data_IF_753842037116
#
_entry.id   IF_753842037116
#
_cell.length_a   1.000
_cell.length_b   1.000
_cell.length_c   1.000
_cell.angle_alpha   90.00
_cell.angle_beta   90.00
_cell.angle_gamma   90.00
#
_symmetry.space_group_name_H-M   'P 1'
#
loop_
_entity.id
_entity.type
_entity.pdbx_description
1 polymer ?
#
# COMPACT_ATOMS: atom_id res chain seq x y z
N UNK A 1 -10.61 -7.22 -24.84
CA UNK A 1 -11.20 -7.76 -23.59
C UNK A 1 -11.49 -7.21 -22.45
N UNK A 2 -12.59 -6.91 -21.86
CA UNK A 2 -12.38 -6.57 -20.79
C UNK A 2 -11.72 -7.82 -19.43
N UNK A 3 -10.75 -7.44 -18.80
CA UNK A 3 -10.34 -8.91 -17.93
C UNK A 3 -11.40 -8.94 -16.77
N UNK A 4 -12.52 -7.72 -16.54
CA UNK A 4 -12.87 -7.97 -15.61
C UNK A 4 -14.06 -9.14 -15.88
N UNK A 5 -14.67 -9.27 -17.28
CA UNK A 5 -15.98 -9.52 -17.62
C UNK A 5 -16.19 -11.00 -17.30
N UNK A 6 -14.65 -11.76 -17.55
CA UNK A 6 -14.41 -13.39 -18.08
C UNK A 6 -13.00 -14.02 -17.83
N UNK A 7 -12.72 -13.19 -16.00
CA UNK A 7 -11.88 -13.70 -15.73
C UNK A 7 -11.80 -14.86 -14.73
N UNK A 8 -10.46 -15.69 -14.08
CA UNK A 8 -10.54 -16.27 -13.23
C UNK A 8 -11.53 -16.27 -11.86
N UNK A 9 -11.46 -15.53 -11.41
CA UNK A 9 -12.30 -14.70 -10.25
C UNK A 9 -13.45 -14.58 -10.49
N UNK A 10 -14.34 -14.27 -11.77
CA UNK A 10 -15.46 -14.09 -11.71
C UNK A 10 -16.18 -15.58 -12.27
N UNK A 11 -15.35 -16.77 -12.87
CA UNK A 11 -15.59 -18.22 -13.09
C UNK A 11 -15.61 -18.80 -11.68
N UNK A 12 -14.73 -18.93 -11.02
CA UNK A 12 -14.87 -19.29 -9.73
C UNK A 12 -15.61 -19.00 -8.61
N UNK A 13 -16.21 -17.57 -8.98
CA UNK A 13 -17.14 -17.27 -8.12
C UNK A 13 -18.30 -17.63 -8.62
N UNK A 14 -18.73 -18.01 -9.68
CA UNK A 14 -19.86 -18.44 -10.31
C UNK A 14 -20.08 -19.99 -10.06
N UNK A 15 -18.48 -20.38 -10.15
CA UNK A 15 -18.97 -22.07 -10.05
C UNK A 15 -18.98 -22.06 -8.47
N UNK A 16 -18.72 -21.48 -7.32
CA UNK A 16 -18.73 -21.95 -5.79
C UNK A 16 -20.26 -21.59 -5.39
N UNK A 17 -20.39 -20.20 -5.97
CA UNK A 17 -21.69 -19.29 -5.08
C UNK A 17 -23.05 -19.31 -6.37
N UNK A 18 -22.38 -19.41 -7.33
CA UNK A 18 -23.50 -19.28 -8.69
C UNK A 18 -24.13 -17.86 -8.61
N UNK A 19 -23.09 -16.96 -8.58
CA UNK A 19 -23.35 -15.45 -8.84
C UNK A 19 -22.52 -15.16 -10.12
N UNK A 20 -22.84 -14.12 -11.20
CA UNK A 20 -22.41 -13.76 -12.07
C UNK A 20 -22.44 -12.08 -11.60
N UNK A 21 -20.80 -11.77 -12.18
CA UNK A 21 -20.89 -10.24 -11.85
C UNK A 21 -21.12 -9.73 -13.30
N UNK A 22 -22.01 -8.45 -12.89
CA UNK A 22 -22.49 -7.65 -14.12
C UNK A 22 -21.70 -5.97 -13.74
N UNK A 23 -20.47 -5.75 -14.82
CA UNK A 23 -20.00 -4.32 -13.67
C UNK A 23 -20.78 -3.12 -14.41
N UNK A 24 -21.20 -2.38 -13.59
CA UNK A 24 -22.36 -1.15 -14.02
C UNK A 24 -21.52 -0.28 -14.33
N UNK A 25 -20.29 0.31 -13.91
CA UNK A 25 -19.55 1.22 -13.93
C UNK A 25 -18.14 0.40 -13.46
N UNK A 26 -16.83 1.16 -14.40
CA UNK A 26 -15.60 1.00 -14.27
C UNK A 26 -14.80 2.13 -14.32
N UNK A 27 -14.08 2.68 -13.75
CA UNK A 27 -13.12 4.11 -13.77
C UNK A 27 -11.96 3.97 -13.05
N UNK A 28 -10.94 4.85 -13.06
CA UNK A 28 -9.97 5.00 -12.45
C UNK A 28 -9.96 5.60 -10.80
N UNK A 29 -9.61 5.92 -9.98
CA UNK A 29 -9.58 6.60 -8.57
C UNK A 29 -10.52 7.65 -8.55
N UNK A 30 -10.25 9.01 -8.72
CA UNK A 30 -11.07 10.12 -8.57
C UNK A 30 -12.32 10.25 -9.51
N UNK A 31 -12.33 9.63 -10.86
CA UNK A 31 -13.29 9.19 -11.78
C UNK A 31 -13.92 8.26 -10.89
N UNK A 32 -13.86 7.17 -10.42
CA UNK A 32 -14.74 6.36 -9.63
C UNK A 32 -15.59 6.81 -8.78
N UNK A 33 -14.86 7.52 -7.50
CA UNK A 33 -15.86 8.51 -6.74
C UNK A 33 -16.71 9.39 -6.96
N UNK A 34 -16.06 10.09 -8.04
CA UNK A 34 -16.90 10.97 -8.78
C UNK A 34 -18.17 10.06 -9.44
N UNK A 35 -17.78 8.58 -10.24
CA UNK A 35 -19.49 8.20 -10.74
C UNK A 35 -20.20 7.59 -9.24
N UNK A 36 -19.43 7.09 -8.16
CA UNK A 36 -19.99 6.55 -7.08
C UNK A 36 -21.13 7.85 -6.41
N UNK A 37 -20.24 9.10 -5.60
CA UNK A 37 -21.16 10.18 -5.55
C UNK A 37 -22.18 10.23 -6.67
N UNK A 38 -22.34 10.31 -7.71
CA UNK A 38 -23.19 10.63 -8.51
C UNK A 38 -24.23 9.50 -8.56
N UNK A 39 -23.81 8.26 -8.63
CA UNK A 39 -25.07 7.14 -8.27
C UNK A 39 -25.29 6.98 -6.99
N UNK A 40 -25.23 7.50 -5.73
CA UNK A 40 -25.38 7.88 -4.54
C UNK A 40 -26.67 9.48 -4.48
N UNK A 41 -26.32 10.07 -4.94
CA UNK A 41 -27.02 11.81 -5.33
C UNK A 41 -28.38 11.22 -6.41
N UNK A 42 -28.58 10.70 -7.36
CA UNK A 42 -29.43 9.66 -8.27
C UNK A 42 -30.47 8.93 -7.00
N UNK A 43 -29.80 8.37 -6.01
CA UNK A 43 -30.75 7.50 -5.28
C UNK A 43 -30.68 6.10 -6.13
N UNK A 44 -29.89 5.50 -7.20
CA UNK A 44 -29.70 4.72 -8.35
C UNK A 44 -28.45 3.85 -7.85
N UNK A 45 -28.10 2.86 -7.00
CA UNK A 45 -27.14 2.22 -6.37
C UNK A 45 -27.45 1.19 -7.21
N UNK A 46 -26.17 0.31 -7.45
CA UNK A 46 -25.93 -1.04 -8.17
C UNK A 46 -26.05 -1.85 -6.88
N UNK A 47 -26.62 -3.04 -7.27
CA UNK A 47 -26.78 -4.04 -5.98
C UNK A 47 -26.29 -4.11 -5.25
N UNK A 48 -24.21 -4.61 -5.58
CA UNK A 48 -23.00 -4.22 -4.72
C UNK A 48 -22.06 -3.18 -4.66
N UNK A 49 -21.55 -2.22 -4.08
CA UNK A 49 -20.94 -1.24 -4.83
C UNK A 49 -19.85 -0.87 -3.29
N UNK A 50 -18.72 -0.64 -3.76
CA UNK A 50 -16.93 -0.73 -2.95
C UNK A 50 -16.95 1.21 -2.86
N UNK A 51 -17.40 1.90 -1.73
CA UNK A 51 -17.15 3.12 -1.53
C UNK A 51 -16.17 3.56 -0.47
N UNK A 52 -15.46 4.88 -0.74
CA UNK A 52 -13.90 5.17 -0.57
C UNK A 52 -13.61 5.47 0.83
N UNK A 53 -15.27 6.14 1.27
CA UNK A 53 -14.83 6.96 2.20
C UNK A 53 -15.78 5.98 3.35
N UNK A 54 -16.01 6.59 5.19
CA UNK A 54 -16.76 6.35 5.64
C UNK A 54 -17.35 7.13 5.73
N UNK A 55 -17.77 8.54 5.57
CA UNK A 55 -18.47 9.67 5.10
C UNK A 55 -19.91 9.49 4.21
N UNK A 56 -19.31 8.16 3.03
CA UNK A 56 -20.27 8.11 2.42
C UNK A 56 -20.88 6.84 2.87
N UNK A 57 -20.43 6.35 3.95
CA UNK A 57 -21.22 4.94 3.95
C UNK A 57 -22.50 5.74 5.10
N UNK A 58 -21.83 6.56 6.09
CA UNK A 58 -22.81 7.26 7.01
C UNK A 58 -24.08 8.11 6.32
N UNK A 59 -23.77 8.38 5.03
CA UNK A 59 -24.62 9.63 4.08
C UNK A 59 -25.59 7.93 3.66
N UNK A 60 -25.19 7.24 3.22
CA UNK A 60 -26.32 6.14 2.77
C UNK A 60 -26.90 5.57 4.05
N UNK A 61 -26.45 5.79 5.05
CA UNK A 61 -27.30 4.91 6.10
C UNK A 61 -28.43 6.08 6.54
N UNK A 62 -27.76 7.19 6.60
CA UNK A 62 -28.91 8.44 7.00
C UNK A 62 -30.31 8.69 5.76
N UNK A 63 -29.47 8.08 4.61
CA UNK A 63 -30.45 8.27 3.33
C UNK A 63 -31.27 7.03 3.42
N UNK A 64 -30.98 5.62 4.14
CA UNK A 64 -31.86 4.38 4.08
C UNK A 64 -31.57 3.93 2.86
N UNK A 65 -30.12 4.01 1.90
CA UNK A 65 -30.10 3.22 0.85
C UNK A 65 -29.51 1.93 0.52
N UNK A 66 -28.97 2.08 1.81
CA UNK A 66 -28.30 0.12 1.61
C UNK A 66 -28.92 -0.68 2.72
N UNK A 67 -28.58 -1.63 2.92
CA UNK A 67 -29.10 -2.89 3.51
C UNK A 67 -28.17 -3.35 5.06
N UNK A 68 -29.00 -4.01 6.01
CA UNK A 68 -28.50 -4.13 7.59
C UNK A 68 -27.90 -5.55 6.72
N UNK A 69 -26.19 -5.88 7.15
CA UNK A 69 -25.64 -6.79 6.90
C UNK A 69 -25.62 -7.77 7.69
N UNK A 70 -25.81 -7.43 8.80
CA UNK A 70 -25.30 -8.52 10.35
C UNK A 70 -25.75 -10.06 10.07
N UNK A 71 -26.81 -10.34 9.44
CA UNK A 71 -26.99 -11.86 9.36
C UNK A 71 -26.37 -12.15 8.24
N UNK A 72 -25.74 -11.44 7.03
CA UNK A 72 -25.22 -11.93 6.48
C UNK A 72 -23.15 -12.16 7.16
N UNK A 73 -22.99 -11.19 7.61
CA UNK A 73 -21.70 -10.88 8.34
C UNK A 73 -21.85 -12.19 9.18
N UNK A 74 -22.74 -12.48 9.55
CA UNK A 74 -22.51 -13.67 10.85
C UNK A 74 -22.71 -14.94 10.27
N UNK A 75 -23.68 -15.16 9.04
CA UNK A 75 -23.61 -16.75 8.53
C UNK A 75 -23.38 -16.66 7.64
N UNK A 76 -22.61 -15.86 6.97
CA UNK A 76 -22.25 -16.24 5.31
C UNK A 76 -20.33 -16.18 5.31
N UNK A 77 -19.58 -15.06 6.00
CA UNK A 77 -18.34 -14.86 6.45
C UNK A 77 -17.81 -16.28 6.56
N UNK A 78 -16.61 -16.42 6.12
CA UNK A 78 -16.08 -17.89 6.31
C UNK A 78 -15.21 -17.91 7.61
N UNK A 79 -15.01 -18.68 8.14
CA UNK A 79 -14.07 -18.45 9.53
C UNK A 79 -12.54 -18.37 9.52
N UNK A 80 -11.83 -17.95 8.30
CA UNK A 80 -10.94 -17.03 8.07
C UNK A 80 -10.75 -16.17 8.15
N UNK A 81 -11.66 -15.31 7.13
CA UNK A 81 -12.26 -14.04 6.99
C UNK A 81 -12.76 -13.15 8.47
N UNK A 82 -13.89 -13.99 9.23
CA UNK A 82 -13.68 -13.36 10.62
C UNK A 82 -12.40 -13.30 11.18
N UNK A 83 -11.45 -14.49 11.45
CA UNK A 83 -10.32 -14.19 11.86
C UNK A 83 -9.25 -12.85 11.21
N UNK A 84 -9.38 -12.64 10.11
CA UNK A 84 -8.92 -11.75 9.60
C UNK A 84 -9.71 -10.45 9.89
N UNK A 85 -10.58 -10.35 10.02
CA UNK A 85 -11.39 -8.84 10.56
C UNK A 85 -11.25 -9.02 12.26
N UNK A 86 -11.39 -10.42 13.14
CA UNK A 86 -10.92 -9.84 14.64
C UNK A 86 -9.39 -9.52 14.72
N UNK A 87 -8.48 -9.65 13.69
CA UNK A 87 -7.38 -9.58 14.37
C UNK A 87 -6.73 -7.55 14.04
N UNK A 88 -7.79 -7.31 13.92
CA UNK A 88 -7.77 -5.83 14.02
C UNK A 88 -8.57 -5.09 15.03
N UNK A 89 -9.08 -6.07 16.04
CA UNK A 89 -9.61 -6.09 17.43
C UNK A 89 -11.46 -5.43 16.93
N UNK A 90 -11.91 -4.30 17.64
CA UNK A 90 -13.30 -4.17 17.40
C UNK A 90 -13.30 -2.56 16.71
N UNK A 91 -11.78 -1.61 15.95
CA UNK A 91 -11.86 -1.22 15.18
C UNK A 91 -12.47 -1.24 14.04
N UNK A 92 -12.44 -2.53 12.95
CA UNK A 92 -13.14 -2.23 11.82
C UNK A 92 -14.86 -2.52 12.20
N UNK A 93 -15.13 -3.46 12.96
CA UNK A 93 -16.57 -3.62 13.17
C UNK A 93 -17.55 -2.03 13.67
N UNK A 94 -16.38 -1.49 14.65
CA UNK A 94 -17.30 -0.13 15.20
C UNK A 94 -17.55 0.82 13.87
N UNK A 95 -16.25 0.93 13.01
CA UNK A 95 -16.63 2.11 11.40
C UNK A 95 -17.69 1.31 11.12
N UNK A 96 -18.31 0.58 10.64
CA UNK A 96 -19.19 0.05 10.19
C UNK A 96 -20.48 -0.38 10.48
N UNK A 97 -20.48 -0.19 12.19
CA UNK A 97 -21.88 -0.45 13.29
C UNK A 97 -22.45 0.95 13.19
N UNK A 98 -24.17 1.07 12.44
CA UNK A 98 -24.85 1.88 12.98
C UNK A 98 -25.58 1.31 13.65
N UNK A 99 -26.76 2.22 14.85
CA UNK A 99 -27.19 1.18 15.82
C UNK A 99 -27.28 0.04 15.76
N UNK A 100 -26.38 -0.39 16.16
CA UNK A 100 -26.09 -1.96 16.24
C UNK A 100 -25.86 -2.78 15.59
N UNK A 101 -26.24 -2.18 14.03
CA UNK A 101 -26.18 -3.05 13.16
C UNK A 101 -25.02 -2.88 11.85
N UNK A 102 -24.25 -3.83 11.38
CA UNK A 102 -23.41 -3.93 10.18
C UNK A 102 -23.90 -3.40 9.15
N UNK A 103 -23.59 -2.18 8.43
CA UNK A 103 -24.32 -1.43 7.54
C UNK A 103 -23.13 -1.65 6.45
N UNK A 104 -21.85 -2.34 6.22
CA UNK A 104 -21.04 -2.23 5.03
C UNK A 104 -19.98 -3.38 5.76
N UNK A 105 -19.60 -4.28 4.93
CA UNK A 105 -17.98 -5.11 5.20
C UNK A 105 -16.91 -3.88 4.55
N UNK A 106 -16.14 -3.78 5.80
CA UNK A 106 -14.88 -3.16 5.31
C UNK A 106 -14.05 -4.04 4.69
N UNK A 107 -13.24 -3.07 3.93
CA UNK A 107 -11.61 -3.73 3.32
C UNK A 107 -10.37 -3.69 4.41
N UNK A 108 -9.85 -4.10 4.52
CA UNK A 108 -8.42 -4.45 5.67
C UNK A 108 -7.75 -3.85 4.69
N UNK A 109 -6.60 -2.49 5.95
CA UNK A 109 -5.69 -2.23 5.35
C UNK A 109 -4.50 -3.13 6.76
N UNK A 110 -3.19 -3.73 6.03
CA UNK A 110 -2.76 -4.43 6.89
C UNK A 110 -1.36 -3.16 7.28
N UNK A 111 -1.00 -3.98 8.69
CA UNK A 111 0.29 -2.65 9.09
C UNK A 111 1.29 -3.34 8.50
N UNK A 112 1.85 -2.10 7.40
CA UNK A 112 2.98 -2.02 6.84
C UNK A 112 4.01 -1.62 7.55
N UNK A 113 4.07 -1.13 8.46
CA UNK A 113 5.25 -0.26 9.36
C UNK A 113 5.57 0.96 8.90
N UNK A 114 6.82 1.45 9.30
CA UNK A 114 6.98 2.64 8.80
C UNK A 114 7.32 2.57 7.11
N UNK A 115 7.76 3.57 6.59
CA UNK A 115 8.09 3.80 5.11
C UNK A 115 9.72 3.41 5.48
N UNK A 116 10.66 3.00 4.20
CA UNK A 116 12.02 3.05 4.05
C UNK A 116 12.38 3.46 3.53
N UNK A 117 13.76 3.87 3.54
CA UNK A 117 14.37 4.79 2.89
C UNK A 117 15.42 3.75 1.90
N UNK A 118 14.77 4.18 0.32
CA UNK A 118 15.25 3.13 -0.54
C UNK A 118 16.68 3.75 -1.43
N UNK A 119 17.90 3.09 -1.13
CA UNK A 119 18.91 3.76 -1.92
C UNK A 119 19.82 2.63 -2.86
N UNK A 120 20.47 3.15 -4.09
CA UNK A 120 21.51 2.82 -4.88
C UNK A 120 22.60 1.71 -3.70
N UNK A 121 22.09 1.10 -3.32
CA UNK A 121 23.77 0.40 -2.74
C UNK A 121 24.97 0.12 -3.60
N UNK A 122 24.50 -0.08 -5.41
CA UNK A 122 25.78 -0.18 -6.31
C UNK A 122 26.48 1.46 -6.21
N UNK A 123 26.04 2.38 -6.30
CA UNK A 123 25.79 4.09 -5.86
C UNK A 123 26.94 4.18 -4.63
N UNK A 124 26.63 3.40 -3.37
CA UNK A 124 26.93 3.68 -2.01
C UNK A 124 28.40 3.02 -2.35
N UNK A 125 28.55 1.72 -2.79
CA UNK A 125 29.46 0.89 -2.83
C UNK A 125 30.73 1.45 -3.87
N UNK A 126 30.56 1.98 -4.83
CA UNK A 126 31.30 2.74 -5.88
C UNK A 126 32.43 4.08 -4.81
N UNK A 127 30.99 4.78 -3.57
CA UNK A 127 31.65 6.17 -3.24
C UNK A 127 31.80 5.30 -1.56
N UNK A 128 32.19 4.19 -1.66
CA UNK A 128 32.53 3.83 -0.11
C UNK A 128 31.89 4.43 0.81
N UNK A 129 30.46 4.60 0.88
CA UNK A 129 29.46 4.76 1.68
C UNK A 129 29.10 3.85 2.97
N UNK A 130 29.12 3.95 4.15
CA UNK A 130 27.88 3.11 5.09
C UNK A 130 26.52 3.02 5.04
N UNK A 131 26.06 2.25 5.63
CA UNK A 131 24.68 1.98 5.76
C UNK A 131 24.12 3.11 6.49
N UNK A 132 22.80 3.54 6.03
CA UNK A 132 22.51 4.72 6.82
C UNK A 132 21.98 4.23 8.39
N UNK A 133 21.78 4.67 9.62
CA UNK A 133 21.10 4.97 10.69
C UNK A 133 19.81 5.99 11.53
N UNK A 134 20.24 6.59 10.46
CA UNK A 134 19.60 8.34 10.55
C UNK A 134 19.70 8.89 9.37
N UNK A 135 18.32 9.89 9.58
CA UNK A 135 18.10 10.97 8.86
C UNK A 135 19.41 11.77 8.03
N UNK A 136 19.97 12.16 9.16
CA UNK A 136 21.75 12.85 8.76
C UNK A 136 22.37 11.78 7.93
N UNK A 137 22.48 10.28 8.01
CA UNK A 137 23.36 9.48 7.24
C UNK A 137 22.88 9.95 6.12
N UNK A 138 21.39 9.65 5.64
CA UNK A 138 20.73 9.33 4.42
C UNK A 138 20.63 10.90 3.60
N UNK A 139 20.62 11.77 4.49
CA UNK A 139 21.33 13.31 3.85
C UNK A 139 22.44 13.26 3.11
N UNK A 140 23.56 12.82 4.21
CA UNK A 140 25.03 12.82 3.84
C UNK A 140 24.94 12.01 2.44
N UNK A 141 24.56 11.02 2.47
CA UNK A 141 24.55 9.82 1.29
C UNK A 141 23.87 10.85 -0.15
N UNK A 142 22.86 10.86 -0.09
CA UNK A 142 22.32 11.88 -1.07
C UNK A 142 22.87 12.84 -1.34
N UNK A 143 23.67 13.57 -0.91
CA UNK A 143 24.11 14.65 -0.97
C UNK A 143 25.78 13.87 -1.87
N UNK A 144 26.61 13.44 -1.43
CA UNK A 144 27.44 12.77 -2.51
C UNK A 144 26.83 11.73 -3.78
N UNK A 145 25.53 11.38 -3.71
CA UNK A 145 25.24 11.31 -5.27
C UNK A 145 24.58 12.02 -5.97
N UNK A 146 24.60 13.36 -5.45
CA UNK A 146 24.07 14.68 -6.33
C UNK A 146 25.65 14.75 -6.65
N UNK A 147 26.60 15.08 -5.69
CA UNK A 147 28.15 15.94 -5.97
C UNK A 147 28.45 15.09 -6.82
N UNK A 148 28.82 13.96 -6.41
CA UNK A 148 30.36 12.94 -7.01
C UNK A 148 29.62 11.53 -8.01
N UNK A 149 28.15 12.32 -8.47
CA UNK A 149 27.33 11.39 -10.04
C UNK A 149 27.43 10.01 -10.26
N UNK A 150 27.78 9.00 -9.01
CA UNK A 150 28.07 7.81 -9.49
C UNK A 150 26.85 6.76 -10.69
N UNK A 151 25.94 7.83 -10.99
CA UNK A 151 25.31 7.46 -11.66
C UNK A 151 26.16 7.70 -13.46
N UNK A 152 26.20 8.23 -13.89
CA UNK A 152 27.03 9.43 -14.70
C UNK A 152 26.40 10.07 -15.41
N UNK A 153 25.13 10.88 -14.63
CA UNK A 153 24.18 11.68 -15.50
C UNK A 153 24.76 13.20 -15.94
N UNK A 154 25.85 13.61 -15.55
CA UNK A 154 26.42 14.51 -16.00
C UNK A 154 25.84 15.83 -15.02
N UNK A 155 25.72 17.26 -16.56
CA UNK A 155 24.99 18.42 -15.97
C UNK A 155 24.40 18.87 -16.82
N UNK A 156 23.75 19.74 -16.67
CA UNK A 156 22.91 20.61 -17.73
C UNK A 156 23.65 21.64 -18.62
N UNK A 157 22.63 22.39 -19.13
CA UNK A 157 24.08 23.59 -19.79
C UNK A 157 24.24 24.74 -18.58
N UNK A 158 22.95 24.58 -17.66
CA UNK A 158 23.85 25.60 -16.46
C UNK A 158 24.74 25.03 -15.62
N UNK A 159 25.36 23.58 -15.72
CA UNK A 159 26.06 23.10 -14.93
C UNK A 159 25.91 22.89 -13.86
N UNK A 160 24.44 22.64 -13.96
CA UNK A 160 23.63 22.13 -12.63
C UNK A 160 23.50 20.41 -12.50
N UNK A 161 23.48 19.43 -11.47
CA UNK A 161 23.59 18.38 -12.06
C UNK A 161 22.63 17.70 -12.00
N UNK A 162 22.56 16.73 -12.95
CA UNK A 162 21.23 15.62 -13.61
C UNK A 162 20.68 14.59 -12.81
N UNK A 163 21.84 14.84 -11.77
CA UNK A 163 21.01 13.24 -10.55
C UNK A 163 20.07 14.17 -9.76
N UNK A 164 19.07 13.71 -9.46
CA UNK A 164 18.37 14.34 -8.17
C UNK A 164 18.73 13.45 -7.26
N UNK A 165 18.04 14.57 -6.21
CA UNK A 165 18.52 13.96 -4.67
C UNK A 165 17.29 13.28 -4.14
N UNK A 166 16.47 13.53 -3.40
CA UNK A 166 15.53 12.47 -2.73
C UNK A 166 14.62 13.05 -3.57
N UNK A 167 13.29 12.24 -4.22
CA UNK A 167 12.69 12.29 -5.00
C UNK A 167 11.44 12.33 -4.22
N UNK A 168 10.83 13.48 -3.85
CA UNK A 168 9.22 13.89 -3.22
C UNK A 168 7.73 13.74 -4.15
N UNK A 169 6.68 13.75 -4.06
CA UNK A 169 5.79 13.86 -4.26
C UNK A 169 4.86 15.28 -4.17
N UNK A 170 4.48 15.98 -4.55
CA UNK A 170 3.86 17.28 -4.39
C UNK A 170 2.69 17.11 -2.87
N UNK A 171 2.02 16.00 -2.50
CA UNK A 171 1.84 15.91 -1.02
C UNK A 171 3.11 15.96 -0.26
N UNK A 172 3.48 16.66 0.11
CA UNK A 172 4.85 16.39 1.53
C UNK A 172 4.69 15.28 2.28
N UNK A 173 3.22 15.10 2.36
CA UNK A 173 2.91 14.24 3.94
C UNK A 173 1.88 13.27 3.71
N UNK A 174 1.65 11.80 4.08
CA UNK A 174 0.87 10.99 3.82
C UNK A 174 -0.54 11.42 5.01
N UNK A 175 -1.87 10.69 3.97
CA UNK A 175 -2.72 10.34 5.23
C UNK A 175 -2.86 9.19 6.06
N UNK A 176 -1.55 8.85 5.72
CA UNK A 176 -1.52 7.00 6.79
C UNK A 176 -2.55 5.96 6.11
N UNK A 177 -1.72 5.99 4.85
CA UNK A 177 -2.36 5.43 3.52
C UNK A 177 -1.32 4.48 3.12
N UNK A 178 -1.99 3.41 2.31
CA UNK A 178 -1.28 2.70 1.76
C UNK A 178 -0.54 2.79 0.98
N UNK A 179 -0.36 3.93 0.37
CA UNK A 179 0.06 5.16 -0.36
C UNK A 179 1.25 6.08 -0.54
N UNK A 180 1.91 6.03 0.90
CA UNK A 180 2.90 6.63 1.00
C UNK A 180 4.45 6.68 0.51
N UNK A 181 4.39 6.88 -1.03
CA UNK A 181 5.40 6.59 -1.52
C UNK A 181 5.68 8.11 -2.29
N UNK A 182 7.11 8.38 -1.89
CA UNK A 182 7.60 9.33 -2.18
C UNK A 182 7.50 10.49 -1.40
N UNK A 183 6.52 10.55 -0.04
CA UNK A 183 6.88 11.27 0.97
C UNK A 183 7.56 11.35 1.99
N UNK A 184 7.92 12.48 2.72
CA UNK A 184 8.78 12.70 3.96
C UNK A 184 8.36 12.34 5.00
N UNK A 185 7.15 11.81 5.47
CA UNK A 185 6.46 11.56 6.73
C UNK A 185 7.99 10.79 7.76
N UNK A 186 8.79 9.96 7.31
CA UNK A 186 9.63 9.89 8.12
C UNK A 186 10.72 10.95 8.56
N UNK A 187 10.75 11.94 7.83
CA UNK A 187 11.36 12.87 8.51
C UNK A 187 10.74 13.84 9.67
N UNK A 188 9.29 13.64 9.19
CA UNK A 188 8.23 14.37 10.51
C UNK A 188 8.99 13.32 11.49
N UNK A 189 8.27 12.32 11.88
CA UNK A 189 8.66 11.33 13.01
C UNK A 189 9.95 11.55 13.32
N UNK A 190 11.06 12.06 12.57
CA UNK A 190 12.22 12.78 13.37
C UNK A 190 12.26 13.75 14.33
N UNK A 191 11.32 14.35 14.38
CA UNK A 191 10.51 15.68 14.85
C UNK A 191 9.78 15.32 15.70
N UNK A 192 9.26 13.92 16.06
CA UNK A 192 7.98 13.65 16.95
C UNK A 192 6.61 14.13 16.27
N UNK A 193 6.63 14.59 14.68
CA UNK A 193 5.42 15.24 14.02
C UNK A 193 5.11 14.14 13.33
N UNK A 194 3.21 14.31 13.70
CA UNK A 194 2.65 13.51 12.82
C UNK A 194 1.73 14.14 11.71
N UNK A 195 1.91 14.63 10.88
CA UNK A 195 0.91 15.78 10.05
C UNK A 195 -0.49 14.73 10.07
N UNK A 196 -1.87 15.58 9.40
CA UNK A 196 -2.99 14.90 9.08
C UNK A 196 -3.27 13.82 10.38
N UNK A 197 -2.89 13.76 11.46
CA UNK A 197 -3.09 12.75 12.27
C UNK A 197 -3.60 13.67 13.84
N UNK A 198 -4.74 13.10 14.47
CA UNK A 198 -5.41 13.46 15.41
C UNK A 198 -4.09 12.82 16.58
N UNK A 199 -3.39 13.51 17.44
CA UNK A 199 -2.47 12.50 18.49
C UNK A 199 -2.89 13.54 19.76
N UNK A 200 -2.17 12.66 20.78
CA UNK A 200 -2.52 12.82 22.19
C UNK A 200 -1.25 13.66 22.26
N UNK A 201 -1.14 14.73 22.59
CA UNK A 201 0.30 15.37 23.18
C UNK A 201 0.30 15.24 24.80
N UNK A 202 1.57 15.52 25.26
CA UNK A 202 2.00 14.93 26.75
C UNK A 202 1.89 15.49 27.95
N UNK A 203 0.25 16.56 27.38
CA UNK A 203 -1.10 17.01 28.48
C UNK A 203 -1.94 15.93 28.34
N UNK A 204 -2.43 15.27 27.46
CA UNK A 204 -3.15 14.36 27.75
C UNK A 204 -4.29 14.91 26.77
N UNK A 205 -4.05 15.86 25.89
CA UNK A 205 -4.86 16.63 25.02
C UNK A 205 -5.10 15.86 23.13
N UNK A 206 -6.18 15.74 22.84
CA UNK A 206 -6.24 15.92 21.71
C UNK A 206 -5.61 16.98 20.81
N UNK A 207 -4.47 16.56 19.77
CA UNK A 207 -4.42 17.86 19.04
C UNK A 207 -4.39 17.11 17.60
N UNK A 208 -4.17 18.20 16.97
CA UNK A 208 -4.18 18.03 15.04
C UNK A 208 -2.69 18.16 14.80
N UNK A 209 -1.96 17.69 14.61
CA UNK A 209 -0.68 16.70 14.53
C UNK A 209 0.19 17.82 13.10
N UNK A 210 -0.88 18.63 12.55
CA UNK A 210 -0.11 19.55 11.18
C UNK A 210 0.29 20.67 11.65
N UNK A 211 -0.81 20.80 13.15
CA UNK A 211 -0.12 22.59 13.24
C UNK A 211 0.75 22.70 14.58
N UNK A 212 1.23 21.43 15.23
CA UNK A 212 2.01 21.13 16.02
C UNK A 212 3.41 22.23 16.10
N UNK A 213 4.36 22.42 17.01
CA UNK A 213 5.89 23.10 16.53
C UNK A 213 6.37 22.12 16.31
N UNK A 214 6.87 21.03 16.30
CA UNK A 214 7.48 19.57 15.92
C UNK A 214 7.58 20.09 14.51
N UNK A 215 5.87 19.58 14.29
CA UNK A 215 5.50 19.78 12.55
C UNK A 215 6.12 21.32 11.55
N UNK A 216 6.28 22.20 12.64
CA UNK A 216 6.79 23.32 12.12
C UNK A 216 8.14 23.28 12.08
N UNK A 217 9.01 22.79 13.05
CA UNK A 217 10.10 22.35 13.23
C UNK A 217 10.91 21.35 12.02
N UNK A 218 10.40 20.43 12.14
CA UNK A 218 10.02 19.20 10.49
C UNK A 218 10.24 20.14 9.44
N UNK A 219 8.90 21.16 9.71
CA UNK A 219 8.81 21.73 7.99
C UNK A 219 9.80 23.06 7.62
N UNK A 220 10.87 23.46 8.54
CA UNK A 220 11.60 24.03 8.58
C UNK A 220 13.39 23.17 7.88
N UNK A 221 13.20 21.87 9.13
CA UNK A 221 14.33 21.23 8.17
C UNK A 221 14.36 20.62 6.60
N UNK A 222 12.96 20.63 6.09
CA UNK A 222 12.57 19.86 5.06
C UNK A 222 13.10 21.42 4.47
N UNK A 223 12.63 22.74 4.10
CA UNK A 223 12.98 23.93 3.69
C UNK A 223 14.23 23.88 3.46
N UNK A 224 15.24 23.22 4.60
CA UNK A 224 16.67 23.62 4.55
C UNK A 224 17.19 22.82 3.33
N UNK A 225 16.70 21.34 3.55
CA UNK A 225 17.08 20.36 2.72
C UNK A 225 16.86 20.77 1.06
N UNK A 226 15.59 21.63 1.21
CA UNK A 226 14.91 21.77 -0.37
C UNK A 226 16.39 23.00 -0.83
N UNK A 227 16.22 24.10 0.45
CA UNK A 227 17.11 25.12 -0.34
C UNK A 227 19.20 24.69 -0.20
N UNK A 228 19.04 23.28 0.13
CA UNK A 228 20.69 22.76 -0.04
C UNK A 228 20.45 21.65 -1.49
N UNK A 229 19.17 21.84 -2.16
CA UNK A 229 19.08 20.83 -3.31
C UNK A 229 19.24 19.49 -3.25
N UNK A 230 19.06 18.86 -2.03
CA UNK A 230 19.03 17.18 -1.52
C UNK A 230 17.64 17.02 -1.64
N UNK A 231 16.68 18.24 -1.82
CA UNK A 231 15.05 17.84 -2.56
C UNK A 231 15.14 17.87 -3.58
N UNK A 232 14.66 17.47 -4.76
CA UNK A 232 14.26 17.91 -5.79
C UNK A 232 13.45 19.14 -5.70
N UNK A 233 14.42 20.14 -6.57
CA UNK A 233 13.48 21.61 -6.49
C UNK A 233 12.77 21.64 -7.51
N UNK A 234 12.32 20.49 -8.29
CA UNK A 234 11.35 20.72 -8.94
C UNK A 234 9.89 19.78 -8.87
N UNK A 235 10.01 19.46 -7.46
CA UNK A 235 9.08 18.53 -6.72
C UNK A 235 7.73 19.04 -7.07
N UNK A 236 7.20 20.46 -6.64
CA UNK A 236 6.20 21.27 -6.90
C UNK A 236 5.32 20.31 -8.54
N UNK A 237 6.32 20.58 -9.57
CA UNK A 237 6.47 20.44 -10.95
C UNK A 237 6.02 18.36 -11.42
N UNK A 238 6.39 17.98 -10.45
CA UNK A 238 6.67 16.16 -10.05
C UNK A 238 5.18 15.64 -10.20
N UNK A 239 4.76 14.60 -10.66
CA UNK A 239 3.63 13.29 -10.50
C UNK A 239 4.28 12.11 -10.20
N UNK A 240 3.93 11.56 -9.73
CA UNK A 240 4.21 9.78 -9.06
C UNK A 240 4.95 9.40 -10.31
N UNK A 241 4.56 9.49 -11.88
CA UNK A 241 4.89 9.07 -12.84
C UNK A 241 6.23 9.54 -12.91
N UNK A 242 5.75 10.89 -13.11
CA UNK A 242 7.72 11.52 -13.66
C UNK A 242 8.44 11.34 -12.73
N UNK A 243 7.74 10.74 -10.97
CA UNK A 243 9.00 10.61 -10.08
C UNK A 243 9.71 8.81 -10.41
N UNK A 244 8.71 8.23 -10.86
CA UNK A 244 8.81 6.63 -11.52
C UNK A 244 9.89 6.83 -12.85
N UNK A 245 9.98 7.51 -13.15
CA UNK A 245 10.91 8.12 -14.68
C UNK A 245 11.93 7.89 -13.92
N UNK A 246 12.23 9.34 -13.48
CA UNK A 246 13.66 9.42 -12.62
C UNK A 246 14.11 8.27 -12.32
N UNK A 247 13.51 7.31 -11.47
CA UNK A 247 14.05 6.03 -10.86
C UNK A 247 14.31 5.34 -12.04
N UNK A 248 13.46 4.99 -12.46
CA UNK A 248 13.83 4.00 -13.62
C UNK A 248 15.04 4.45 -15.13
N UNK A 249 15.11 5.35 -14.95
CA UNK A 249 16.15 5.90 -15.83
C UNK A 249 17.68 6.54 -14.81
N UNK A 250 17.59 5.88 -13.95
CA UNK A 250 18.70 5.82 -12.96
C UNK A 250 19.12 7.50 -12.65
N UNK A 251 18.08 8.38 -12.55
CA UNK A 251 18.18 9.90 -12.21
C UNK A 251 18.43 10.13 -11.34
N UNK A 252 17.46 9.56 -10.52
CA UNK A 252 17.42 9.19 -8.86
C UNK A 252 17.93 7.86 -8.23
N UNK A 253 18.56 8.29 -7.21
CA UNK A 253 19.54 6.85 -6.68
C UNK A 253 18.46 6.83 -5.16
N UNK A 254 17.81 7.42 -4.70
CA UNK A 254 17.26 7.64 -3.16
C UNK A 254 15.43 8.23 -2.78
N UNK A 255 14.92 7.43 -2.39
CA UNK A 255 13.89 7.96 -1.97
C UNK A 255 13.20 7.61 -1.07
N UNK A 256 12.12 7.59 -0.39
CA UNK A 256 11.12 7.35 0.76
C UNK A 256 10.29 6.64 0.25
N UNK A 257 10.00 5.22 0.50
CA UNK A 257 8.68 4.31 0.19
C UNK A 257 8.49 2.61 0.78
N UNK A 258 7.23 3.03 0.46
CA UNK A 258 6.68 1.37 1.47
C UNK A 258 7.52 -0.12 0.57
N UNK A 259 7.26 -1.00 1.46
CA UNK A 259 8.11 -2.66 1.37
C UNK A 259 7.61 -2.99 0.11
N UNK A 260 6.37 -2.59 -0.50
CA UNK A 260 6.36 -2.88 -2.20
C UNK A 260 6.80 -2.08 -3.32
N UNK A 261 7.74 -1.35 -2.59
CA UNK A 261 9.05 -0.17 -3.93
C UNK A 261 9.82 -1.56 -4.62
N UNK A 262 10.06 -2.77 -4.88
CA UNK A 262 10.43 -3.51 -5.34
C UNK A 262 9.39 -4.18 -6.16
N UNK A 263 7.93 -4.20 -6.16
CA UNK A 263 7.26 -3.82 -7.53
C UNK A 263 6.84 -2.88 -8.39
N UNK A 264 7.11 -1.83 -7.80
CA UNK A 264 6.85 -0.57 -8.41
C UNK A 264 7.22 0.55 -7.25
N UNK A 265 8.57 1.59 -7.74
CA UNK A 265 8.87 1.85 -9.21
C UNK A 265 10.26 0.47 -9.32
N UNK A 266 11.12 0.02 -8.48
CA UNK A 266 12.16 -0.46 -9.08
C UNK A 266 12.02 -2.05 -9.94
N UNK A 267 10.99 -2.84 -9.86
CA UNK A 267 10.84 -3.30 -11.01
C UNK A 267 11.14 -3.14 -12.16
N UNK A 268 10.63 -1.98 -12.76
CA UNK A 268 10.84 -1.32 -13.90
C UNK A 268 12.60 -0.71 -14.07
N UNK A 269 13.07 0.19 -12.81
CA UNK A 269 14.62 0.54 -12.79
C UNK A 269 15.36 -0.72 -12.87
N UNK A 270 15.40 -1.87 -12.31
CA UNK A 270 16.31 -2.74 -12.58
C UNK A 270 16.06 -3.90 -13.75
N UNK A 271 15.10 -3.74 -14.47
CA UNK A 271 14.59 -4.57 -15.62
C UNK A 271 15.60 -3.54 -16.91
N UNK A 272 15.45 -2.03 -16.55
CA UNK A 272 16.29 -1.51 -17.70
C UNK A 272 17.62 -1.56 -17.34
N UNK A 273 18.18 -1.21 -16.33
CA UNK A 273 19.77 -1.53 -15.67
C UNK A 273 20.16 -2.73 -14.61
N UNK A 274 20.05 -3.75 -14.95
CA UNK A 274 20.24 -5.30 -14.15
C UNK A 274 21.76 -5.08 -13.34
N UNK A 275 22.01 -3.91 -13.09
CA UNK A 275 23.33 -3.98 -12.57
C UNK A 275 22.90 -2.90 -10.92
N UNK A 276 21.43 -2.04 -11.25
CA UNK A 276 21.54 -1.72 -10.33
C UNK A 276 21.04 -2.35 -8.94
N UNK A 277 21.19 -1.94 -7.97
CA UNK A 277 21.44 -3.02 -6.47
C UNK A 277 20.54 -1.41 -5.46
N UNK A 278 19.43 -1.81 -5.41
CA UNK A 278 18.40 -1.32 -4.04
C UNK A 278 18.14 -1.84 -3.17
N UNK A 279 18.58 -1.04 -2.18
CA UNK A 279 18.36 -2.13 -1.12
C UNK A 279 17.49 -0.95 -0.03
N UNK A 280 16.45 -1.50 1.08
CA UNK A 280 15.61 -0.97 1.80
C UNK A 280 16.49 -0.92 3.03
N UNK A 281 16.29 0.39 3.94
CA UNK A 281 17.22 0.72 4.72
C UNK A 281 15.84 1.52 5.88
N UNK A 282 15.86 0.74 7.39
CA UNK A 282 15.12 1.51 7.97
C UNK A 282 16.09 2.12 9.16
N UNK A 283 15.86 3.35 9.13
CA UNK A 283 16.43 4.55 9.61
C UNK A 283 15.58 4.67 11.33
N UNK A 284 16.34 5.08 12.44
CA UNK A 284 15.82 5.47 13.89
C UNK A 284 15.18 7.31 13.68
N UNK A 285 13.93 7.18 14.08
CA UNK A 285 13.30 8.12 14.06
C UNK A 285 13.64 8.97 15.76
N UNK A 286 13.62 8.49 16.38
CA UNK A 286 14.27 8.06 18.39
C UNK A 286 15.40 8.74 18.63
N UNK A 287 16.19 9.24 19.41
CA UNK A 287 16.86 9.49 20.38
C UNK A 287 17.71 8.37 20.80
N UNK A 288 16.86 7.00 21.34
CA UNK A 288 17.09 5.78 21.76
C UNK A 288 17.44 5.05 20.58
N UNK A 289 17.70 5.50 19.23
CA UNK A 289 17.58 4.35 18.14
C UNK A 289 16.81 3.85 17.43
N UNK A 290 15.15 4.01 17.84
CA UNK A 290 14.10 3.50 17.56
C UNK A 290 13.47 3.86 16.35
N UNK A 291 12.19 3.49 15.66
CA UNK A 291 11.57 4.34 14.82
C UNK A 291 10.23 3.74 15.27
N UNK A 292 9.74 5.66 15.32
CA UNK A 292 8.06 5.91 15.50
C UNK A 292 7.81 6.05 14.05
N UNK A 293 6.37 5.66 13.80
CA UNK A 293 5.44 5.86 12.34
C UNK A 293 4.06 6.10 12.92
N UNK A 294 3.22 7.08 12.09
CA UNK A 294 1.88 6.99 12.12
C UNK A 294 0.83 5.73 12.26
N UNK A 295 0.04 5.53 12.91
CA UNK A 295 -0.92 4.91 12.68
C UNK A 295 -1.51 4.69 11.83
N UNK A 296 -1.63 3.56 10.34
CA UNK A 296 -1.97 3.36 9.45
C UNK A 296 -4.06 3.35 9.47
N UNK A 297 -4.74 3.81 9.04
CA UNK A 297 -6.38 3.26 8.89
C UNK A 297 -6.91 2.11 9.03
N UNK A 298 -7.04 1.32 9.86
CA UNK A 298 -7.41 -0.08 9.53
C UNK A 298 -8.31 -0.22 8.12
N UNK A 299 -9.14 1.38 7.62
CA UNK A 299 -9.85 0.71 6.49
C UNK A 299 -10.17 1.91 5.78
N UNK A 300 -10.00 1.88 3.94
CA UNK A 300 -10.79 3.28 3.48
C UNK A 300 -11.75 2.52 2.83
N UNK A 301 -12.00 1.55 2.32
CA UNK A 301 -13.61 0.88 1.12
C UNK A 301 -13.95 0.05 1.88
N UNK A 302 -15.13 0.17 1.70
CA UNK A 302 -16.60 -0.39 2.69
C UNK A 302 -17.24 -0.91 1.19
N UNK A 303 -17.52 -2.25 1.24
CA UNK A 303 -18.66 -3.00 0.15
C UNK A 303 -19.90 -2.87 1.19
N UNK A 304 -20.88 -2.02 0.33
CA UNK A 304 -22.20 -2.23 0.91
C UNK A 304 -23.10 -2.70 -0.05
N UNK A 305 -24.49 -2.35 0.36
CA UNK A 305 -25.22 -3.34 -0.68
C UNK A 305 -26.68 -2.83 -0.53
N UNK A 306 -27.27 -2.47 -2.03
CA UNK A 306 -28.22 -1.60 -1.97
C UNK A 306 -29.71 -2.27 -1.52
N UNK A 307 -30.25 -0.80 -0.33
CA UNK A 307 -31.83 -1.58 0.33
C UNK A 307 -32.62 -2.06 -0.89
N UNK A 308 -33.28 -3.48 -0.27
CA UNK A 308 -34.34 -4.23 -1.14
C UNK A 308 -33.59 -5.00 -1.65
N UNK A 309 -31.95 -5.09 -2.16
CA UNK A 309 -31.53 -6.14 -2.53
C UNK A 309 -31.87 -7.89 -2.02
N UNK A 310 -32.47 -8.63 -3.10
CA UNK A 310 -33.16 -9.95 -2.71
C UNK A 310 -32.14 -10.55 -1.57
N UNK A 311 -30.66 -10.70 -2.16
CA UNK A 311 -29.36 -11.36 -1.87
C UNK A 311 -28.35 -10.63 -1.58
N UNK A 312 -28.53 -10.01 0.26
CA UNK A 312 -27.07 -9.37 0.65
C UNK A 312 -26.21 -10.27 0.99
N UNK A 313 -26.36 -10.99 1.37
CA UNK A 313 -25.52 -12.80 2.06
C UNK A 313 -24.35 -12.08 0.55
N UNK A 314 -24.38 -12.29 -0.91
CA UNK A 314 -23.79 -12.30 -1.61
C UNK A 314 -22.78 -11.49 -1.76
N UNK A 315 -22.19 -10.46 -1.06
CA UNK A 315 -21.21 -9.43 -0.52
C UNK A 315 -20.34 -10.42 0.09
N UNK A 316 -21.01 -10.77 1.16
CA UNK A 316 -20.15 -11.69 2.49
C UNK A 316 -18.86 -12.54 1.60
N UNK A 317 -19.96 -13.40 1.35
CA UNK A 317 -19.77 -15.09 0.24
C UNK A 317 -19.17 -14.75 -1.01
N UNK A 318 -18.92 -13.73 -2.00
CA UNK A 318 -18.08 -12.93 -2.43
C UNK A 318 -16.58 -13.08 -1.72
N UNK A 319 -16.74 -12.11 -0.74
CA UNK A 319 -15.43 -11.57 -0.25
C UNK A 319 -15.18 -13.29 0.81
N UNK A 320 -15.79 -13.69 0.81
CA UNK A 320 -15.10 -15.31 1.96
C UNK A 320 -14.45 -16.23 0.45
N UNK A 321 -14.84 -15.83 -0.85
CA UNK A 321 -14.54 -16.10 -2.14
C UNK A 321 -13.05 -16.11 -2.66
N UNK A 322 -13.41 -14.58 -2.65
CA UNK A 322 -12.19 -14.06 -3.14
C UNK A 322 -10.73 -14.08 -2.21
N UNK A 323 -10.97 -14.10 -0.84
CA UNK A 323 -9.51 -13.98 0.34
C UNK A 323 -9.22 -15.00 0.88
N UNK A 324 -10.68 -16.30 0.70
CA UNK A 324 -10.00 -17.30 1.38
C UNK A 324 -10.10 -18.48 0.69
N UNK A 325 -10.96 -19.11 -0.38
CA UNK A 325 -10.94 -20.21 -0.93
C UNK A 325 -10.09 -19.74 -2.16
N UNK A 326 -10.07 -19.12 -2.79
CA UNK A 326 -8.68 -18.64 -4.09
C UNK A 326 -7.31 -18.69 -3.31
N UNK A 327 -7.32 -18.16 -2.27
CA UNK A 327 -5.79 -18.07 -2.29
C UNK A 327 -5.46 -19.54 -1.71
N UNK A 328 -6.47 -20.14 -0.78
CA UNK A 328 -6.08 -21.27 0.18
C UNK A 328 -6.36 -22.80 -0.64
N UNK A 329 -7.43 -22.34 -1.44
CA UNK A 329 -7.80 -23.60 -1.92
C UNK A 329 -7.71 -23.79 -3.91
N UNK A 330 -7.04 -22.57 -4.08
CA UNK A 330 -6.49 -22.92 -5.40
C UNK A 330 -5.25 -22.71 -5.65
N UNK A 331 -4.49 -23.14 -4.79
CA UNK A 331 -2.70 -23.12 -4.80
C UNK A 331 -2.29 -23.89 -5.79
N UNK A 332 -3.06 -24.75 -6.48
CA UNK A 332 -2.48 -25.58 -8.36
C UNK A 332 -3.31 -25.11 -9.07
N UNK A 333 -3.67 -23.51 -9.11
CA UNK A 333 -4.46 -23.45 -10.40
C UNK A 333 -3.23 -22.34 -11.15
N UNK A 334 -2.67 -22.62 -12.21
CA UNK A 334 -2.13 -22.21 -12.91
C UNK A 334 -2.23 -20.53 -13.35
N UNK A 335 -3.52 -20.58 -13.51
CA UNK A 335 -4.04 -18.91 -13.78
C UNK A 335 -3.87 -18.34 -12.72
N UNK A 336 -4.60 -18.60 -11.67
CA UNK A 336 -4.27 -17.83 -10.30
C UNK A 336 -2.39 -17.67 -9.84
N UNK A 337 -1.92 -18.54 -9.73
CA UNK A 337 -0.56 -17.94 -10.00
C UNK A 337 0.18 -17.13 -10.65
N UNK A 338 -0.17 -17.09 -12.04
CA UNK A 338 0.18 -16.35 -12.95
C UNK A 338 -0.35 -14.79 -12.24
N UNK A 339 -1.69 -14.87 -11.76
CA UNK A 339 -1.97 -13.47 -11.71
C UNK A 339 -1.23 -12.49 -10.01
N UNK A 340 -1.03 -13.76 -9.36
CA UNK A 340 -0.07 -13.02 -8.16
C UNK A 340 1.30 -12.98 -8.69
N UNK A 341 1.82 -13.79 -9.70
CA UNK A 341 3.28 -13.86 -10.25
C UNK A 341 3.56 -12.36 -10.76
N UNK A 342 2.21 -11.65 -11.76
CA UNK A 342 2.48 -10.87 -12.11
C UNK A 342 1.51 -9.40 -11.29
N UNK A 343 1.17 -9.54 -9.91
CA UNK A 343 0.31 -8.66 -9.36
C UNK A 343 -0.66 -7.82 -10.14
N UNK A 344 -1.22 -8.43 -11.08
CA UNK A 344 -2.92 -8.40 -11.20
C UNK A 344 -3.74 -8.53 -10.84
N UNK A 345 -3.68 -9.48 -9.88
CA UNK A 345 -5.16 -10.29 -9.30
C UNK A 345 -5.97 -8.80 -8.53
N UNK A 346 -5.02 -7.74 -7.97
CA UNK A 346 -6.21 -6.80 -7.46
C UNK A 346 -7.33 -6.07 -8.54
N UNK A 347 -6.86 -5.79 -10.09
CA UNK A 347 -7.57 -5.55 -11.21
C UNK A 347 -8.50 -6.62 -11.29
N UNK A 348 -8.22 -7.80 -11.16
CA UNK A 348 -8.91 -8.78 -11.92
C UNK A 348 -10.39 -9.13 -10.95
N UNK A 349 -9.70 -8.70 -9.25
CA UNK A 349 -11.39 -8.96 -8.44
C UNK A 349 -12.40 -8.00 -8.80
N UNK A 350 -13.87 -8.74 -8.96
CA UNK A 350 -14.88 -8.03 -9.08
C UNK A 350 -15.35 -6.76 -8.26
N UNK A 351 -13.99 -6.38 -6.48
CA UNK A 351 -14.73 -5.78 -5.60
C UNK A 351 -13.43 -5.73 -5.19
N UNK A 352 -13.24 -4.26 -5.63
CA UNK A 352 -11.64 -3.61 -5.53
C UNK A 352 -11.67 -3.53 -4.16
N UNK A 353 -11.11 -4.24 -3.05
CA UNK A 353 -11.12 -4.56 -1.93
C UNK A 353 -9.44 -5.24 -1.73
N UNK A 354 -8.95 -5.20 0.02
CA UNK A 354 -7.95 -5.90 0.00
C UNK A 354 -9.19 -6.84 1.64
N UNK A 355 -8.67 -8.12 1.57
CA UNK A 355 -8.71 -8.49 3.05
C UNK A 355 -7.61 -9.33 3.91
N UNK A 356 -7.21 -9.15 4.42
CA UNK A 356 -6.52 -9.82 5.13
C UNK A 356 -5.79 -10.03 6.29
N UNK A 357 -5.09 -10.59 7.55
CA UNK A 357 -4.62 -10.13 9.11
C UNK A 357 -4.21 -8.50 8.93
N UNK A 358 -4.13 -8.03 10.37
CA UNK A 358 -3.59 -6.83 10.62
C UNK A 358 -1.90 -7.18 10.32
N UNK A 359 -1.84 -8.65 10.82
CA UNK A 359 0.00 -8.52 10.71
C UNK A 359 0.22 -9.76 9.66
N UNK A 360 -0.56 -9.19 8.76
CA UNK A 360 0.19 -10.76 6.99
C UNK A 360 0.96 -10.35 6.88
N UNK A 361 2.11 -9.36 6.58
CA UNK A 361 3.44 -8.92 6.31
C UNK A 361 4.19 -10.32 7.08
N UNK A 362 3.88 -10.08 8.42
CA UNK A 362 4.71 -10.89 8.97
C UNK A 362 4.38 -12.39 9.13
N UNK A 363 3.32 -12.45 8.86
CA UNK A 363 3.01 -14.18 8.79
C UNK A 363 3.78 -14.52 7.43
N UNK A 364 3.68 -13.97 6.21
CA UNK A 364 3.61 -14.21 5.03
C UNK A 364 5.25 -14.64 5.11
N UNK A 365 6.30 -13.19 5.82
CA UNK A 365 7.60 -13.59 6.48
C UNK A 365 8.18 -14.81 6.52
N UNK A 366 7.08 -14.85 7.77
CA UNK A 366 7.78 -16.29 8.80
C UNK A 366 7.12 -17.58 7.99
N UNK A 367 6.73 -17.70 6.95
CA UNK A 367 6.01 -18.92 6.42
C UNK A 367 6.97 -18.71 5.00
N UNK A 368 7.61 -18.05 4.55
CA UNK A 368 8.78 -18.11 3.33
C UNK A 368 10.18 -18.14 3.78
N UNK A 369 10.52 -17.75 4.81
CA UNK A 369 11.63 -17.93 6.02
C UNK A 369 11.72 -19.34 5.91
N UNK A 370 10.44 -19.93 6.70
CA UNK A 370 10.09 -21.42 7.20
C UNK A 370 10.58 -22.07 6.11
N UNK A 371 9.58 -21.85 4.61
CA UNK A 371 10.19 -22.47 3.57
C UNK A 371 11.82 -22.44 2.80
N UNK A 372 11.91 -21.64 3.04
CA UNK A 372 13.61 -21.64 2.06
C UNK A 372 14.36 -22.33 2.91
N UNK A 373 14.20 -21.55 4.34
CA UNK A 373 14.87 -22.89 5.34
C UNK A 373 14.80 -24.28 5.74
N UNK A 374 14.15 -24.49 4.70
CA UNK A 374 13.52 -26.30 4.59
C UNK A 374 12.61 -26.29 6.08
N UNK A 375 12.07 -25.71 6.46
CA UNK A 375 11.06 -26.02 8.08
C UNK A 375 9.76 -25.77 7.55
N UNK A 376 9.36 -25.74 6.40
CA UNK A 376 7.73 -25.82 6.08
C UNK A 376 7.99 -26.37 4.88
N UNK A 377 7.15 -27.14 4.63
CA UNK A 377 6.84 -27.58 2.93
C UNK A 377 6.55 -26.54 2.08
N UNK A 378 7.33 -25.85 1.11
CA UNK A 378 6.73 -24.81 0.16
C UNK A 378 4.97 -25.34 -0.43
N UNK A 379 4.87 -26.34 -0.72
CA UNK A 379 3.57 -26.72 -1.41
C UNK A 379 2.40 -26.33 -0.65
N UNK A 380 2.66 -25.93 0.76
CA UNK A 380 1.45 -25.69 1.45
C UNK A 380 1.45 -24.31 1.48
N UNK A 381 2.43 -23.41 1.03
CA UNK A 381 2.23 -21.99 0.93
C UNK A 381 1.01 -21.74 0.20
N UNK A 382 0.17 -20.77 0.49
CA UNK A 382 -1.19 -20.09 0.06
C UNK A 382 -0.53 -19.63 -1.14
N UNK A 383 -1.00 -18.94 -2.12
CA UNK A 383 -0.76 -18.53 -3.16
C UNK A 383 0.27 -16.73 -3.59
N UNK A 384 -0.60 -15.79 -2.36
CA UNK A 384 0.74 -15.06 -1.96
C UNK A 384 2.21 -15.59 -1.42
N UNK A 385 2.00 -15.71 -0.79
CA UNK A 385 3.28 -16.35 -0.20
C UNK A 385 4.13 -16.87 -1.14
N UNK A 386 3.56 -18.22 -1.84
CA UNK A 386 3.78 -18.73 -3.19
C UNK A 386 4.89 -18.37 -3.75
N UNK A 387 4.23 -17.06 -4.27
CA UNK A 387 4.56 -16.15 -5.47
C UNK A 387 6.08 -15.65 -5.18
N UNK A 388 5.80 -15.20 -3.66
CA UNK A 388 7.31 -14.69 -3.24
C UNK A 388 8.23 -15.95 -2.79
N UNK A 389 8.03 -16.56 -2.75
CA UNK A 389 8.74 -18.03 -2.47
C UNK A 389 9.69 -18.39 -3.78
N UNK A 390 8.77 -18.64 -4.67
CA UNK A 390 9.43 -18.52 -6.02
C UNK A 390 10.32 -17.29 -6.24
N UNK A 391 10.08 -16.70 -6.28
CA UNK A 391 10.90 -15.31 -6.63
C UNK A 391 12.39 -15.16 -6.00
N UNK A 392 12.26 -15.73 -4.23
CA UNK A 392 13.44 -15.71 -3.31
C UNK A 392 13.81 -16.91 -3.80
N UNK A 393 13.36 -17.80 -3.95
CA UNK A 393 14.37 -18.89 -4.78
C UNK A 393 15.04 -18.88 -5.46
N UNK A 394 14.42 -18.26 -7.13
CA UNK A 394 15.29 -17.77 -8.13
C UNK A 394 16.26 -16.91 -7.83
N UNK A 395 16.19 -16.06 -7.19
CA UNK A 395 17.35 -14.97 -7.03
C UNK A 395 18.13 -16.01 -5.78
N UNK A 396 17.93 -17.11 -4.93
CA UNK A 396 19.00 -17.74 -4.67
C UNK A 396 19.97 -18.86 -5.05
N UNK A 397 19.11 -19.29 -6.51
CA UNK A 397 20.11 -20.07 -7.23
C UNK A 397 20.19 -19.02 -8.38
N UNK A 398 20.22 -18.14 -8.57
CA UNK A 398 20.95 -17.16 -9.95
C UNK A 398 22.28 -17.16 -8.96
N UNK A 399 22.23 -16.56 -7.70
CA UNK A 399 23.85 -16.54 -6.90
C UNK A 399 24.84 -17.68 -6.63
N UNK A 400 23.79 -18.88 -6.63
CA UNK A 400 24.84 -20.50 -6.37
C UNK A 400 25.58 -20.17 -7.71
N UNK A 401 25.16 -20.19 -9.22
CA UNK A 401 25.25 -20.15 -10.00
C UNK A 401 26.67 -19.47 -10.75
N UNK A 402 26.39 -17.98 -9.64
CA UNK A 402 27.65 -17.31 -10.20
C UNK A 402 29.24 -17.58 -9.19
#
# INVERSE_FOLDING_TARGET
MCIRDSNAYTRYIKSVINVQNVDVFEANDSQYDTNVSMVISMGSLPDIMVVSSQDEVEQLVEAGLIEDLTESYNNCISDRIRKMYESYGDSLKDMVTYDGKIMALPETNITDGPNLVWLRKDWMDKLGLSEPHTIDDVVNIVKHFISEDPGNNGVDASGKPNTVGLAVDTDVTGECGYSSEFLLDIIFACFGAYPKQWIMNDDGEIVYGSVTDEAKEALSYINSLYNQGVIDNDFLLRTSTNICELIENGLCGSFFGPWWAPNNPLANAVSRNPDADWQPYLIATDSDGTTSYHSQNPCYKYVVVRKGYEHPEIAAKMISVMFDKVRFDCTDSEEFKNYYQLNVEPTARPLSINVDYNNALSICYRNIDAAISGRKNPDSLELLERSFYDACSEYILSLIHI
#
